data_IF_843073012418
#
_entry.id   IF_843073012418
#
_cell.length_a   1.000
_cell.length_b   1.000
_cell.length_c   1.000
_cell.angle_alpha   90.00
_cell.angle_beta   90.00
_cell.angle_gamma   90.00
#
_symmetry.space_group_name_H-M   'P 1'
#
loop_
_entity.id
_entity.type
_entity.pdbx_description
1 polymer ?
2 non-polymer ?
3 water ?
#
# COMPACT_ATOMS: atom_id res chain seq x y z
N UNK A 7 -29.24 -7.99 10.84
CA UNK A 7 -29.78 -7.91 9.46
C UNK A 7 -29.70 -6.46 8.92
N UNK A 8 -28.51 -5.83 8.96
CA UNK A 8 -28.37 -4.36 8.73
C UNK A 8 -28.10 -4.01 7.28
N UNK A 9 -28.45 -2.78 6.91
CA UNK A 9 -28.39 -2.29 5.52
C UNK A 9 -27.00 -1.88 5.05
N UNK A 10 -26.38 -0.99 5.81
CA UNK A 10 -25.09 -0.46 5.42
C UNK A 10 -24.04 -1.57 5.57
N UNK A 11 -24.29 -2.55 6.45
CA UNK A 11 -23.48 -3.81 6.48
C UNK A 11 -23.61 -4.69 5.20
N UNK A 12 -24.59 -4.38 4.35
CA UNK A 12 -24.88 -5.16 3.15
C UNK A 12 -24.33 -4.50 1.89
N UNK A 13 -23.79 -3.29 2.00
CA UNK A 13 -23.25 -2.56 0.85
C UNK A 13 -21.75 -2.35 0.97
N UNK A 14 -20.98 -2.73 -0.03
CA UNK A 14 -19.56 -2.50 0.03
C UNK A 14 -19.23 -1.07 -0.38
N UNK A 15 -18.06 -0.59 0.04
CA UNK A 15 -17.65 0.72 -0.45
C UNK A 15 -17.58 0.78 -1.98
N UNK A 16 -17.30 -0.36 -2.63
CA UNK A 16 -17.27 -0.43 -4.11
C UNK A 16 -18.66 -0.23 -4.71
N UNK A 17 -19.67 -0.79 -4.05
CA UNK A 17 -21.03 -0.58 -4.46
C UNK A 17 -21.31 0.92 -4.44
N UNK A 18 -20.90 1.59 -3.38
CA UNK A 18 -21.17 3.01 -3.24
C UNK A 18 -20.57 3.77 -4.40
N UNK A 19 -19.33 3.45 -4.75
CA UNK A 19 -18.61 4.11 -5.83
C UNK A 19 -19.30 3.89 -7.17
N UNK A 20 -19.64 2.63 -7.40
CA UNK A 20 -20.29 2.27 -8.64
C UNK A 20 -21.63 2.99 -8.77
N UNK A 21 -22.29 3.24 -7.64
CA UNK A 21 -23.58 3.91 -7.63
C UNK A 21 -23.55 5.38 -7.24
N UNK A 22 -22.40 6.01 -7.46
CA UNK A 22 -22.20 7.40 -7.04
C UNK A 22 -23.07 8.37 -7.81
N UNK A 23 -23.44 8.07 -9.06
CA UNK A 23 -24.42 8.92 -9.78
C UNK A 23 -25.84 8.80 -9.30
N UNK A 24 -26.16 7.81 -8.46
CA UNK A 24 -27.57 7.51 -8.20
C UNK A 24 -27.97 7.62 -6.74
N UNK A 25 -27.01 7.52 -5.83
CA UNK A 25 -27.27 7.64 -4.39
C UNK A 25 -27.06 9.09 -3.99
N UNK A 26 -27.97 9.66 -3.17
CA UNK A 26 -27.75 10.96 -2.52
C UNK A 26 -26.48 10.96 -1.68
N UNK A 27 -25.80 12.11 -1.62
CA UNK A 27 -24.56 12.18 -0.87
C UNK A 27 -24.86 11.84 0.59
N UNK A 28 -26.04 12.24 1.07
CA UNK A 28 -26.47 11.98 2.45
C UNK A 28 -26.44 10.48 2.76
N UNK A 29 -26.85 9.69 1.79
CA UNK A 29 -26.89 8.25 1.95
C UNK A 29 -25.46 7.70 1.96
N UNK A 30 -24.64 8.20 1.05
CA UNK A 30 -23.27 7.75 1.00
C UNK A 30 -22.58 8.04 2.33
N UNK A 31 -22.75 9.26 2.83
CA UNK A 31 -22.14 9.65 4.10
C UNK A 31 -22.59 8.81 5.28
N UNK A 32 -23.86 8.44 5.33
CA UNK A 32 -24.31 7.62 6.46
C UNK A 32 -23.70 6.23 6.33
N UNK A 33 -23.61 5.74 5.10
CA UNK A 33 -22.96 4.44 4.82
C UNK A 33 -21.48 4.41 5.25
N UNK A 34 -20.77 5.49 4.92
CA UNK A 34 -19.37 5.61 5.25
C UNK A 34 -19.15 5.67 6.76
N UNK A 35 -19.99 6.44 7.45
CA UNK A 35 -19.94 6.56 8.91
C UNK A 35 -20.19 5.23 9.60
N UNK A 36 -20.94 4.34 8.96
CA UNK A 36 -21.30 3.09 9.63
C UNK A 36 -20.30 1.99 9.34
N UNK A 37 -19.43 2.21 8.37
CA UNK A 37 -18.48 1.20 7.96
C UNK A 37 -17.20 1.26 8.78
N UNK A 38 -16.33 0.28 8.58
CA UNK A 38 -15.01 0.28 9.25
C UNK A 38 -14.09 1.30 8.60
N UNK A 39 -13.10 1.76 9.35
CA UNK A 39 -12.12 2.68 8.81
C UNK A 39 -11.42 2.08 7.58
N UNK A 40 -11.16 0.76 7.58
CA UNK A 40 -10.54 0.08 6.43
C UNK A 40 -11.42 0.23 5.21
N UNK A 41 -12.73 0.10 5.39
CA UNK A 41 -13.65 0.22 4.27
C UNK A 41 -13.72 1.67 3.78
N UNK A 42 -13.71 2.63 4.70
CA UNK A 42 -13.63 4.05 4.29
C UNK A 42 -12.37 4.33 3.49
N UNK A 43 -11.27 3.67 3.85
CA UNK A 43 -10.00 3.88 3.14
C UNK A 43 -10.12 3.37 1.70
N UNK A 44 -10.77 2.22 1.55
CA UNK A 44 -11.00 1.60 0.25
C UNK A 44 -11.86 2.51 -0.61
N UNK A 45 -12.85 3.12 0.00
CA UNK A 45 -13.68 4.05 -0.73
C UNK A 45 -12.88 5.28 -1.25
N UNK A 46 -12.05 5.86 -0.41
CA UNK A 46 -11.26 7.03 -0.81
C UNK A 46 -10.33 6.70 -1.96
N UNK A 47 -9.77 5.49 -1.97
CA UNK A 47 -8.88 5.08 -3.06
C UNK A 47 -9.64 4.87 -4.37
N UNK A 48 -10.77 4.17 -4.29
CA UNK A 48 -11.63 3.99 -5.46
C UNK A 48 -12.15 5.34 -5.96
N UNK A 49 -12.37 6.25 -5.05
CA UNK A 49 -12.87 7.55 -5.42
C UNK A 49 -11.79 8.38 -6.09
N UNK A 50 -10.54 8.14 -5.74
CA UNK A 50 -9.47 8.93 -6.33
C UNK A 50 -8.89 8.28 -7.56
N UNK A 51 -8.84 6.95 -7.60
CA UNK A 51 -8.16 6.24 -8.68
C UNK A 51 -9.13 5.40 -9.48
N UNK A 52 -8.99 5.45 -10.79
CA UNK A 52 -9.92 4.79 -11.69
C UNK A 52 -9.56 3.32 -11.79
N UNK A 53 -10.36 2.57 -12.53
CA UNK A 53 -10.36 1.11 -12.46
C UNK A 53 -9.09 0.46 -12.94
N UNK A 54 -8.32 1.13 -13.77
CA UNK A 54 -7.08 0.55 -14.24
C UNK A 54 -5.86 1.25 -13.66
N UNK A 55 -5.99 1.86 -12.48
CA UNK A 55 -4.84 2.47 -11.79
C UNK A 55 -4.52 1.70 -10.54
N UNK A 56 -3.25 1.37 -10.33
CA UNK A 56 -2.90 0.53 -9.19
C UNK A 56 -3.21 1.19 -7.82
N UNK A 57 -3.22 2.52 -7.79
CA UNK A 57 -3.64 3.25 -6.59
C UNK A 57 -4.93 2.73 -5.97
N UNK A 58 -5.85 2.32 -6.82
CA UNK A 58 -7.15 1.85 -6.38
C UNK A 58 -7.03 0.59 -5.49
N UNK A 59 -6.01 -0.24 -5.72
CA UNK A 59 -5.87 -1.52 -4.99
C UNK A 59 -4.72 -1.50 -4.00
N UNK A 60 -4.22 -0.31 -3.72
CA UNK A 60 -3.18 -0.08 -2.74
C UNK A 60 -3.61 -0.40 -1.32
N UNK A 61 -2.70 -1.00 -0.58
CA UNK A 61 -2.94 -1.36 0.79
C UNK A 61 -2.14 -0.41 1.66
N UNK A 62 -2.79 0.24 2.60
CA UNK A 62 -2.14 1.22 3.47
C UNK A 62 -1.29 0.53 4.53
N UNK A 63 -1.58 -0.75 4.79
CA UNK A 63 -0.84 -1.59 5.75
C UNK A 63 0.57 -1.88 5.30
N UNK A 64 1.54 -1.40 6.04
CA UNK A 64 2.90 -1.58 5.63
C UNK A 64 3.86 -1.25 6.75
N UNK A 65 5.08 -1.72 6.60
CA UNK A 65 6.17 -1.31 7.46
C UNK A 65 6.82 -0.02 6.89
N UNK A 66 6.64 1.10 7.59
CA UNK A 66 7.25 2.36 7.21
C UNK A 66 7.87 3.07 8.45
N UNK A 67 9.03 3.71 8.27
CA UNK A 67 9.65 4.50 9.32
C UNK A 67 10.21 5.80 8.72
N UNK A 68 10.36 6.83 9.53
CA UNK A 68 10.89 8.09 9.04
C UNK A 68 12.41 7.98 8.91
N UNK A 69 13.01 9.02 8.37
CA UNK A 69 14.42 8.97 8.12
C UNK A 69 15.22 9.24 9.38
N UNK A 70 14.54 9.33 10.52
CA UNK A 70 15.24 9.40 11.81
C UNK A 70 15.41 7.99 12.43
N UNK A 71 14.82 6.95 11.85
CA UNK A 71 14.91 5.62 12.45
C UNK A 71 16.28 4.92 12.25
N UNK A 72 16.61 4.01 13.17
CA UNK A 72 17.82 3.21 13.07
C UNK A 72 17.49 1.75 12.80
N UNK A 73 18.54 0.97 12.51
CA UNK A 73 18.45 -0.47 12.36
C UNK A 73 17.69 -1.07 13.51
N UNK A 74 17.89 -0.56 14.73
CA UNK A 74 17.24 -1.10 15.93
C UNK A 74 15.74 -1.05 15.78
N UNK A 75 15.21 0.07 15.31
CA UNK A 75 13.75 0.15 15.09
C UNK A 75 13.28 -0.79 14.01
N UNK A 76 14.04 -0.91 12.93
CA UNK A 76 13.62 -1.74 11.82
C UNK A 76 13.60 -3.19 12.28
N UNK A 77 14.63 -3.62 12.99
CA UNK A 77 14.67 -5.01 13.48
C UNK A 77 13.47 -5.32 14.35
N UNK A 78 13.13 -4.38 15.21
CA UNK A 78 12.03 -4.60 16.11
C UNK A 78 10.69 -4.62 15.36
N UNK A 79 10.59 -3.85 14.28
CA UNK A 79 9.35 -3.81 13.49
C UNK A 79 9.09 -5.16 12.83
N UNK A 80 10.15 -5.74 12.29
CA UNK A 80 10.00 -7.00 11.61
C UNK A 80 9.70 -8.08 12.61
N UNK A 81 10.21 -7.98 13.82
CA UNK A 81 10.02 -9.05 14.80
C UNK A 81 8.65 -8.94 15.51
N UNK A 82 8.08 -7.74 15.59
CA UNK A 82 6.88 -7.53 16.40
C UNK A 82 5.57 -7.58 15.61
N UNK A 83 5.64 -7.55 14.29
CA UNK A 83 4.47 -7.46 13.43
C UNK A 83 4.49 -8.62 12.48
N UNK A 84 3.33 -9.24 12.31
CA UNK A 84 3.15 -10.27 11.32
C UNK A 84 2.32 -9.64 10.22
N UNK A 85 2.82 -9.68 9.00
CA UNK A 85 2.15 -9.06 7.88
C UNK A 85 2.34 -9.90 6.63
N UNK A 86 1.27 -10.06 5.87
CA UNK A 86 1.31 -10.81 4.63
C UNK A 86 2.31 -10.21 3.63
N UNK A 87 3.09 -11.06 2.98
CA UNK A 87 3.98 -10.65 1.92
C UNK A 87 4.85 -9.51 2.30
N UNK A 88 5.57 -9.67 3.39
CA UNK A 88 6.31 -8.59 3.91
C UNK A 88 7.71 -9.02 4.17
N UNK A 89 8.65 -8.42 3.46
CA UNK A 89 10.03 -8.51 3.92
C UNK A 89 10.86 -7.28 3.61
N UNK A 90 10.18 -6.14 3.43
CA UNK A 90 10.82 -4.87 3.20
C UNK A 90 10.18 -3.83 4.08
N UNK A 91 10.89 -2.74 4.27
CA UNK A 91 10.39 -1.65 5.08
C UNK A 91 10.74 -0.33 4.38
N UNK A 92 9.80 0.60 4.39
CA UNK A 92 9.92 1.79 3.58
C UNK A 92 10.29 2.99 4.41
N UNK A 93 11.18 3.82 3.90
CA UNK A 93 11.66 4.99 4.63
C UNK A 93 11.14 6.22 3.98
N UNK A 94 10.58 7.12 4.79
CA UNK A 94 10.06 8.38 4.28
C UNK A 94 10.71 9.54 5.02
N UNK A 95 10.73 10.71 4.37
CA UNK A 95 11.16 11.93 5.06
C UNK A 95 9.99 12.53 5.84
N UNK A 96 10.21 13.71 6.42
CA UNK A 96 9.20 14.28 7.29
C UNK A 96 7.98 14.83 6.53
N UNK A 97 8.07 15.00 5.21
CA UNK A 97 6.90 15.35 4.40
C UNK A 97 6.29 14.08 3.77
N UNK A 98 6.70 12.90 4.24
CA UNK A 98 6.13 11.62 3.79
C UNK A 98 6.56 11.23 2.38
N UNK A 99 7.60 11.86 1.85
CA UNK A 99 8.13 11.48 0.55
C UNK A 99 8.87 10.18 0.69
N UNK A 100 8.56 9.23 -0.18
CA UNK A 100 9.27 7.99 -0.22
C UNK A 100 10.72 8.27 -0.56
N UNK A 101 11.65 7.80 0.28
CA UNK A 101 13.09 7.85 0.01
C UNK A 101 13.68 6.51 -0.50
N UNK A 102 13.18 5.37 -0.03
CA UNK A 102 13.77 4.07 -0.37
C UNK A 102 13.26 2.92 0.49
N UNK A 103 13.84 1.76 0.29
CA UNK A 103 13.42 0.52 0.89
C UNK A 103 14.61 -0.12 1.57
N UNK A 104 14.42 -0.63 2.78
CA UNK A 104 15.45 -1.49 3.38
C UNK A 104 14.91 -2.91 3.46
N UNK A 105 15.73 -3.91 3.19
CA UNK A 105 15.28 -5.31 3.24
C UNK A 105 15.54 -6.00 4.54
N UNK A 106 14.61 -6.84 4.95
CA UNK A 106 14.81 -7.59 6.16
C UNK A 106 16.18 -8.27 6.22
N UNK A 107 16.51 -9.02 5.18
CA UNK A 107 17.73 -9.80 5.21
C UNK A 107 18.98 -8.92 5.44
N UNK A 108 19.02 -7.77 4.79
CA UNK A 108 20.15 -6.87 4.97
C UNK A 108 20.11 -6.22 6.33
N UNK A 109 18.95 -5.79 6.82
CA UNK A 109 18.99 -5.05 8.06
C UNK A 109 19.29 -5.89 9.28
N UNK A 110 19.16 -7.21 9.19
CA UNK A 110 19.65 -8.06 10.28
C UNK A 110 21.13 -8.32 10.21
N UNK A 111 21.82 -7.71 9.25
CA UNK A 111 23.28 -7.79 9.19
C UNK A 111 23.98 -6.51 9.59
N UNK A 112 23.25 -5.45 9.90
CA UNK A 112 23.89 -4.20 10.27
C UNK A 112 23.83 -3.95 11.76
N UNK A 113 24.53 -2.92 12.21
CA UNK A 113 24.56 -2.60 13.62
C UNK A 113 23.32 -1.80 13.97
N UNK A 114 22.75 -2.02 15.16
CA UNK A 114 21.47 -1.40 15.48
C UNK A 114 21.49 0.11 15.57
N UNK A 115 22.63 0.69 15.82
CA UNK A 115 22.73 2.14 15.95
C UNK A 115 22.72 2.88 14.59
N UNK A 116 22.81 2.14 13.48
CA UNK A 116 22.97 2.73 12.14
C UNK A 116 21.69 3.31 11.59
N UNK A 117 21.75 4.54 11.06
CA UNK A 117 20.54 5.10 10.48
C UNK A 117 20.09 4.36 9.21
N UNK A 118 18.80 4.12 9.12
CA UNK A 118 18.25 3.44 7.99
C UNK A 118 18.49 4.24 6.73
N UNK A 119 18.48 5.56 6.84
CA UNK A 119 18.66 6.37 5.65
C UNK A 119 20.02 6.07 5.00
N UNK A 120 20.98 5.53 5.75
CA UNK A 120 22.27 5.17 5.17
C UNK A 120 22.33 3.76 4.57
N UNK A 121 21.25 3.00 4.64
CA UNK A 121 21.27 1.62 4.18
C UNK A 121 20.18 1.34 3.15
N UNK A 122 19.80 2.33 2.35
CA UNK A 122 18.69 2.15 1.42
C UNK A 122 19.15 1.19 0.34
N UNK A 123 18.29 0.26 -0.04
CA UNK A 123 18.61 -0.70 -1.08
C UNK A 123 18.82 0.03 -2.42
N UNK A 124 19.83 -0.39 -3.19
CA UNK A 124 20.11 0.17 -4.54
C UNK A 124 19.05 -0.31 -5.57
N UNK A 125 18.54 -1.53 -5.38
CA UNK A 125 17.51 -2.13 -6.26
C UNK A 125 16.11 -1.51 -6.20
N UNK A 126 15.84 -0.71 -5.17
CA UNK A 126 14.45 -0.42 -4.78
C UNK A 126 13.66 0.50 -5.71
N UNK A 127 12.55 -0.03 -6.20
CA UNK A 127 11.64 0.69 -7.05
C UNK A 127 10.31 0.90 -6.30
N UNK A 128 9.58 1.94 -6.72
CA UNK A 128 8.23 2.22 -6.27
C UNK A 128 7.31 2.31 -7.48
N UNK A 129 6.07 1.85 -7.38
CA UNK A 129 5.11 2.10 -8.44
C UNK A 129 4.46 3.46 -8.25
N UNK A 130 4.25 4.17 -9.35
CA UNK A 130 3.35 5.31 -9.34
C UNK A 130 1.92 4.77 -9.28
N UNK A 131 1.04 5.52 -8.60
CA UNK A 131 -0.35 5.10 -8.34
C UNK A 131 -1.14 4.96 -9.63
N UNK A 132 -0.68 5.66 -10.66
CA UNK A 132 -1.33 5.61 -11.97
C UNK A 132 -0.83 4.47 -12.85
N UNK A 133 0.14 3.67 -12.40
CA UNK A 133 0.57 2.50 -13.19
C UNK A 133 -0.62 1.58 -13.45
N UNK A 134 -0.67 0.98 -14.65
CA UNK A 134 -1.79 0.09 -15.00
C UNK A 134 -1.69 -1.17 -14.18
N UNK A 135 -2.81 -1.86 -14.03
CA UNK A 135 -2.86 -3.02 -13.16
C UNK A 135 -1.91 -4.10 -13.61
N UNK A 136 -1.89 -4.36 -14.90
CA UNK A 136 -1.03 -5.41 -15.45
C UNK A 136 0.45 -5.01 -15.44
N UNK A 137 0.78 -3.74 -15.62
CA UNK A 137 2.16 -3.32 -15.46
C UNK A 137 2.58 -3.46 -14.00
N UNK A 138 1.68 -3.18 -13.07
CA UNK A 138 1.97 -3.39 -11.65
C UNK A 138 2.23 -4.84 -11.36
N UNK A 139 1.34 -5.71 -11.80
CA UNK A 139 1.49 -7.14 -11.56
C UNK A 139 2.79 -7.67 -12.15
N UNK A 140 3.13 -7.23 -13.36
CA UNK A 140 4.39 -7.64 -13.97
C UNK A 140 5.61 -7.21 -13.15
N UNK A 141 5.56 -5.97 -12.68
CA UNK A 141 6.67 -5.36 -11.99
C UNK A 141 6.98 -6.14 -10.72
N UNK A 142 5.94 -6.57 -9.99
CA UNK A 142 6.12 -7.37 -8.76
C UNK A 142 6.50 -8.80 -9.11
N UNK A 143 5.78 -9.39 -10.05
CA UNK A 143 6.00 -10.79 -10.40
C UNK A 143 7.39 -11.04 -10.92
N UNK A 144 7.88 -10.21 -11.84
CA UNK A 144 9.21 -10.44 -12.42
C UNK A 144 10.28 -9.64 -11.71
N UNK A 145 10.36 -9.82 -10.41
CA UNK A 145 11.38 -9.17 -9.62
C UNK A 145 11.71 -10.13 -8.51
N UNK A 146 12.50 -9.68 -7.57
CA UNK A 146 12.81 -10.54 -6.43
C UNK A 146 12.04 -10.07 -5.20
N UNK A 147 11.07 -9.20 -5.42
CA UNK A 147 10.24 -8.62 -4.35
C UNK A 147 8.92 -9.35 -4.16
N UNK A 148 8.42 -9.31 -2.93
CA UNK A 148 7.08 -9.81 -2.67
C UNK A 148 6.11 -8.66 -2.36
N UNK A 149 6.59 -7.43 -2.46
CA UNK A 149 5.73 -6.27 -2.31
C UNK A 149 6.44 -5.11 -2.93
N UNK A 150 5.68 -4.13 -3.38
CA UNK A 150 6.30 -2.89 -3.80
C UNK A 150 5.55 -1.70 -3.21
N UNK A 151 6.28 -0.64 -2.86
CA UNK A 151 5.65 0.59 -2.43
C UNK A 151 4.99 1.32 -3.59
N UNK A 152 3.89 2.00 -3.27
CA UNK A 152 3.19 2.83 -4.20
C UNK A 152 3.27 4.30 -3.75
N UNK A 153 3.63 5.17 -4.68
CA UNK A 153 3.69 6.60 -4.40
C UNK A 153 2.66 7.35 -5.25
N UNK A 154 2.21 8.49 -4.74
CA UNK A 154 1.26 9.32 -5.45
C UNK A 154 2.05 10.24 -6.37
N UNK A 155 1.40 11.15 -7.08
CA UNK A 155 2.14 12.02 -8.01
C UNK A 155 2.94 13.11 -7.30
N UNK A 156 2.67 13.36 -6.01
CA UNK A 156 3.49 14.27 -5.18
C UNK A 156 4.76 13.60 -4.60
N UNK A 157 4.95 12.30 -4.83
CA UNK A 157 6.08 11.54 -4.29
C UNK A 157 5.84 10.89 -2.94
N UNK A 158 4.64 11.04 -2.40
CA UNK A 158 4.31 10.52 -1.08
C UNK A 158 3.98 9.06 -1.13
N UNK A 159 4.54 8.34 -0.18
CA UNK A 159 4.28 6.92 -0.03
C UNK A 159 2.86 6.77 0.45
N UNK A 160 1.97 6.23 -0.38
CA UNK A 160 0.60 6.05 0.07
C UNK A 160 0.26 4.62 0.51
N UNK A 161 1.11 3.65 0.20
CA UNK A 161 0.82 2.25 0.57
C UNK A 161 1.65 1.26 -0.23
N UNK A 162 1.21 0.01 -0.26
CA UNK A 162 1.96 -1.00 -1.00
C UNK A 162 1.03 -1.93 -1.76
N UNK A 163 1.59 -2.66 -2.72
CA UNK A 163 0.89 -3.74 -3.36
C UNK A 163 1.67 -5.01 -3.19
N UNK A 164 1.00 -6.10 -2.87
CA UNK A 164 1.70 -7.34 -2.60
C UNK A 164 1.72 -8.30 -3.79
N UNK A 165 2.63 -9.27 -3.75
CA UNK A 165 2.65 -10.32 -4.75
C UNK A 165 1.31 -11.07 -4.79
N UNK A 166 0.75 -11.36 -3.64
CA UNK A 166 -0.58 -11.98 -3.56
C UNK A 166 -1.66 -11.20 -4.29
N UNK A 167 -1.69 -9.88 -4.09
CA UNK A 167 -2.66 -9.03 -4.79
C UNK A 167 -2.40 -9.08 -6.29
N UNK A 168 -1.14 -9.07 -6.70
CA UNK A 168 -0.83 -9.13 -8.13
C UNK A 168 -1.40 -10.39 -8.77
N UNK A 169 -1.36 -11.49 -8.02
CA UNK A 169 -1.88 -12.74 -8.53
C UNK A 169 -3.36 -12.58 -8.80
N UNK A 170 -4.08 -12.03 -7.82
CA UNK A 170 -5.50 -11.74 -7.99
C UNK A 170 -5.73 -10.92 -9.26
N UNK A 171 -5.13 -9.74 -9.37
CA UNK A 171 -5.24 -8.88 -10.58
C UNK A 171 -5.09 -9.61 -11.91
N UNK A 172 -4.03 -10.40 -12.02
CA UNK A 172 -3.80 -11.22 -13.20
C UNK A 172 -5.02 -12.14 -13.48
N UNK A 173 -5.32 -13.05 -12.55
CA UNK A 173 -6.49 -14.00 -12.58
C UNK A 173 -7.86 -13.33 -12.87
N UNK A 174 -8.03 -12.09 -12.38
CA UNK A 174 -9.17 -11.22 -12.73
C UNK A 174 -9.17 -10.87 -14.22
N UNK A 175 -8.05 -10.35 -14.68
CA UNK A 175 -7.86 -9.97 -16.08
C UNK A 175 -7.76 -11.18 -17.08
N UNK A 176 -7.68 -12.42 -16.59
CA UNK A 176 -8.02 -13.61 -17.39
C UNK A 176 -9.57 -13.70 -17.42
N UNK A 177 -10.20 -13.95 -16.27
CA UNK A 177 -11.68 -14.02 -16.18
C UNK A 177 -12.38 -12.66 -16.42
X LIG B 1 7.55 -5.31 21.22
X LIG C 1 12.99 0.52 19.20
#
# INVERSE_FOLDING_TARGET
XPDNEVDLLFAQLSPEDLIEWSDYLPESFTDRALAQMGERQRQRFELYDQYSENEIGRYTDHQMLVLSDKATVAQAQRFFRRIELDCNDNLFIVDEADKYLGTVRRYDIFKHEPHEPLISLLSEDSRALTANTTLLDAAEAIEHSREIELPVIDDAGELIGRVTLRAATALVREHYEAQLXATAGXDESDDLFAPILKGAQRRAV
CL CL
CL CL
#
